data_IF_197926019280
#
_entry.id   IF_197926019280
#
_cell.length_a   1.000
_cell.length_b   1.000
_cell.length_c   1.000
_cell.angle_alpha   90.00
_cell.angle_beta   90.00
_cell.angle_gamma   90.00
#
_symmetry.space_group_name_H-M   'P 1'
#
loop_
_entity.id
_entity.type
_entity.pdbx_description
1 polymer ?
#
# COMPACT_ATOMS: atom_id res chain seq x y z
N UNK A 1 -21.74 -77.56 63.15
CA UNK A 1 -22.38 -76.34 64.04
C UNK A 1 -23.19 -76.00 62.97
N UNK A 2 -24.47 -76.36 64.40
CA UNK A 2 -25.55 -75.60 65.06
C UNK A 2 -26.53 -74.86 64.15
N UNK A 3 -27.56 -75.11 63.57
CA UNK A 3 -28.77 -74.94 64.48
C UNK A 3 -29.61 -73.41 63.90
N UNK A 4 -30.56 -73.72 63.69
CA UNK A 4 -32.08 -73.04 63.53
C UNK A 4 -32.20 -71.58 63.01
N UNK A 5 -33.48 -72.24 62.30
CA UNK A 5 -34.47 -70.98 61.88
C UNK A 5 -34.72 -70.04 62.85
N UNK A 6 -35.04 -69.33 62.25
CA UNK A 6 -36.70 -68.66 62.74
C UNK A 6 -36.82 -67.46 61.89
N UNK A 7 -38.53 -67.81 61.48
CA UNK A 7 -39.24 -66.60 60.67
C UNK A 7 -39.42 -65.05 61.34
N UNK A 8 -40.54 -64.00 60.93
CA UNK A 8 -41.22 -63.08 61.17
C UNK A 8 -40.78 -61.94 61.58
N UNK A 9 -41.10 -60.64 61.22
CA UNK A 9 -42.31 -60.30 60.79
C UNK A 9 -42.43 -58.59 61.29
N UNK A 10 -43.28 -58.07 60.00
CA UNK A 10 -43.58 -56.77 60.84
C UNK A 10 -42.87 -55.48 60.31
N UNK A 11 -43.57 -54.30 60.33
CA UNK A 11 -44.48 -53.84 60.52
C UNK A 11 -44.75 -52.35 60.00
N UNK A 12 -45.90 -51.82 60.38
CA UNK A 12 -45.99 -50.22 59.64
C UNK A 12 -45.95 -49.35 58.61
N UNK A 13 -46.94 -48.63 58.00
CA UNK A 13 -47.71 -47.43 57.98
C UNK A 13 -47.04 -46.69 57.48
N UNK A 14 -47.19 -45.60 56.29
CA UNK A 14 -47.61 -43.97 56.84
C UNK A 14 -47.87 -43.88 55.43
N UNK A 15 -48.98 -43.37 55.07
CA UNK A 15 -49.25 -42.91 53.79
C UNK A 15 -49.07 -41.50 53.73
N UNK A 16 -48.54 -41.30 52.75
CA UNK A 16 -49.40 -39.95 52.27
C UNK A 16 -48.93 -39.44 50.26
N UNK A 17 -50.17 -38.64 50.29
CA UNK A 17 -50.14 -38.46 49.09
C UNK A 17 -49.57 -36.73 48.42
N UNK A 18 -49.13 -36.95 47.66
CA UNK A 18 -48.76 -35.49 46.89
C UNK A 18 -49.00 -35.28 45.51
N UNK A 19 -50.21 -33.94 45.61
CA UNK A 19 -50.77 -33.82 44.00
C UNK A 19 -50.09 -33.32 43.29
N UNK A 20 -50.43 -33.77 41.82
CA UNK A 20 -50.56 -33.48 40.87
C UNK A 20 -51.02 -31.93 40.59
N UNK A 21 -50.71 -30.98 40.24
CA UNK A 21 -50.56 -28.99 39.39
C UNK A 21 -49.88 -29.21 38.55
N UNK A 22 -50.73 -29.04 37.36
CA UNK A 22 -50.21 -28.55 36.04
C UNK A 22 -48.96 -27.12 35.98
N UNK A 23 -48.28 -27.15 35.40
CA UNK A 23 -47.87 -25.67 34.85
C UNK A 23 -47.90 -25.93 33.40
N UNK A 24 -48.35 -25.19 32.78
CA UNK A 24 -47.88 -25.21 31.14
C UNK A 24 -47.15 -23.61 31.23
N UNK A 25 -46.14 -23.86 30.65
CA UNK A 25 -44.98 -22.86 30.49
C UNK A 25 -45.26 -22.35 29.23
N UNK A 26 -45.77 -21.58 28.81
CA UNK A 26 -45.83 -20.97 27.50
C UNK A 26 -44.19 -19.85 27.54
N UNK A 27 -43.42 -20.31 26.65
CA UNK A 27 -42.34 -19.54 26.64
C UNK A 27 -42.88 -18.75 25.40
N UNK A 28 -42.86 -17.41 25.72
CA UNK A 28 -42.76 -16.40 25.07
C UNK A 28 -41.40 -16.18 24.43
N UNK A 29 -41.51 -16.58 22.71
CA UNK A 29 -40.72 -16.47 22.13
C UNK A 29 -40.39 -14.76 21.77
N UNK A 30 -39.94 -13.68 22.42
CA UNK A 30 -39.56 -13.04 22.20
C UNK A 30 -38.51 -12.90 20.97
N UNK A 31 -38.60 -12.66 19.85
CA UNK A 31 -38.21 -12.69 18.58
C UNK A 31 -36.92 -11.03 19.22
N UNK A 32 -36.54 -10.99 19.40
CA UNK A 32 -35.17 -10.20 19.11
C UNK A 32 -34.52 -9.67 17.93
N UNK A 33 -35.62 -8.51 17.24
CA UNK A 33 -35.64 -8.15 15.67
C UNK A 33 -33.61 -7.81 16.02
N UNK A 34 -32.87 -8.48 15.43
CA UNK A 34 -31.49 -8.32 15.19
C UNK A 34 -31.39 -6.65 14.65
N UNK A 35 -31.31 -5.96 15.66
CA UNK A 35 -31.11 -4.57 14.99
C UNK A 35 -29.59 -4.74 14.02
N UNK A 36 -29.82 -4.08 12.58
CA UNK A 36 -29.37 -4.62 11.39
C UNK A 36 -28.09 -3.67 11.74
N UNK A 37 -26.67 -4.05 11.62
CA UNK A 37 -25.77 -3.14 11.78
C UNK A 37 -25.49 -2.07 11.02
N UNK A 38 -25.13 -0.78 11.71
CA UNK A 38 -24.72 0.06 10.82
C UNK A 38 -23.54 0.01 10.47
N UNK A 39 -22.34 0.43 9.80
CA UNK A 39 -21.32 0.43 10.11
C UNK A 39 -20.69 2.23 9.10
N UNK A 40 -19.69 2.64 9.40
CA UNK A 40 -18.96 4.20 9.28
C UNK A 40 -20.12 5.18 10.50
N UNK A 41 -19.41 6.48 10.29
CA UNK A 41 -19.66 7.62 10.91
C UNK A 41 -20.91 8.46 10.46
N UNK A 42 -21.78 9.06 10.85
CA UNK A 42 -22.61 10.02 10.47
C UNK A 42 -23.42 10.84 11.65
N UNK A 43 -23.79 12.13 10.97
CA UNK A 43 -24.98 12.76 11.91
C UNK A 43 -26.13 12.22 11.13
N UNK A 44 -26.62 11.16 11.67
CA UNK A 44 -27.90 10.34 11.06
C UNK A 44 -28.96 11.26 11.32
N UNK A 45 -29.14 11.81 12.78
CA UNK A 45 -30.50 12.69 12.67
C UNK A 45 -30.51 14.06 11.83
N UNK A 46 -29.36 14.30 11.63
CA UNK A 46 -29.38 15.95 10.92
C UNK A 46 -29.69 15.32 9.32
N UNK A 47 -29.33 14.30 9.32
CA UNK A 47 -28.97 13.31 7.81
C UNK A 47 -30.62 13.01 7.29
N UNK A 48 -31.61 12.94 8.31
CA UNK A 48 -33.25 12.04 8.15
C UNK A 48 -33.79 13.30 8.22
N UNK A 49 -33.37 14.74 8.53
CA UNK A 49 -34.27 16.06 8.28
C UNK A 49 -33.87 16.90 7.22
N UNK A 50 -33.00 16.44 6.10
CA UNK A 50 -31.96 16.69 4.89
C UNK A 50 -32.88 16.37 3.91
N UNK A 51 -33.13 17.08 2.68
CA UNK A 51 -33.50 16.81 1.18
C UNK A 51 -32.78 15.62 0.90
N UNK A 52 -32.66 14.46 0.28
CA UNK A 52 -31.86 13.69 -0.31
C UNK A 52 -32.49 13.26 -1.85
N UNK A 53 -31.56 12.58 -2.26
CA UNK A 53 -31.14 11.97 -3.62
C UNK A 53 -30.60 10.79 -3.73
N UNK A 54 -31.94 9.95 -3.99
CA UNK A 54 -31.30 8.45 -3.85
C UNK A 54 -31.20 8.12 -5.61
N UNK A 55 -30.42 7.19 -5.69
CA UNK A 55 -29.24 6.12 -6.89
C UNK A 55 -29.45 5.09 -6.64
N UNK A 56 -30.19 4.23 -7.67
CA UNK A 56 -30.57 2.97 -7.35
C UNK A 56 -29.04 2.31 -8.54
N UNK A 57 -28.80 1.56 -7.62
CA UNK A 57 -27.49 0.48 -8.82
C UNK A 57 -27.75 -1.29 -8.33
N UNK A 58 -28.25 -1.32 -9.81
CA UNK A 58 -28.57 -2.84 -10.12
C UNK A 58 -27.64 -3.59 -10.74
N UNK A 59 -26.86 -2.88 -11.59
CA UNK A 59 -25.95 -3.53 -12.50
C UNK A 59 -24.88 -4.06 -12.26
N UNK A 60 -24.37 -3.97 -10.91
CA UNK A 60 -22.98 -4.29 -10.22
C UNK A 60 -23.02 -5.83 -10.30
N UNK A 61 -24.62 -6.65 -9.97
CA UNK A 61 -24.54 -8.25 -9.61
C UNK A 61 -25.92 -8.98 -9.81
N UNK A 62 -25.45 -9.87 -10.68
CA UNK A 62 -27.11 -10.54 -10.92
C UNK A 62 -27.82 -10.86 -9.53
N UNK A 63 -27.08 -11.22 -8.54
CA UNK A 63 -27.88 -11.36 -7.36
C UNK A 63 -28.24 -10.08 -6.08
N UNK A 64 -27.47 -9.44 -6.11
CA UNK A 64 -27.83 -8.31 -5.48
C UNK A 64 -27.63 -6.65 -5.81
N UNK A 65 -28.32 -6.03 -5.31
CA UNK A 65 -28.91 -4.68 -5.63
C UNK A 65 -28.69 -3.44 -4.70
N UNK A 66 -28.28 -2.41 -4.73
CA UNK A 66 -27.69 -1.49 -3.35
C UNK A 66 -28.60 0.01 -3.91
N UNK A 67 -29.03 0.62 -3.01
CA UNK A 67 -29.38 1.89 -2.97
C UNK A 67 -28.29 2.66 -1.86
N UNK A 68 -28.10 4.05 -3.06
CA UNK A 68 -27.09 5.21 -2.21
C UNK A 68 -27.99 6.56 -2.50
N UNK A 69 -28.62 6.85 -1.34
CA UNK A 69 -28.77 8.06 -0.70
C UNK A 69 -28.36 9.27 -0.42
N UNK A 70 -28.16 10.91 -0.75
CA UNK A 70 -26.62 11.44 -0.13
C UNK A 70 -28.00 12.95 0.11
N UNK A 71 -27.41 13.44 0.71
CA UNK A 71 -28.16 15.29 0.32
C UNK A 71 -28.25 15.62 -0.40
N UNK A 72 -29.27 16.15 -1.09
CA UNK A 72 -29.21 17.11 -2.10
C UNK A 72 -28.49 18.22 -1.93
N UNK A 73 -27.47 18.32 -2.00
CA UNK A 73 -26.36 19.24 -2.34
C UNK A 73 -25.63 19.48 -3.44
N UNK A 74 -24.69 20.81 -3.54
CA UNK A 74 -23.69 20.63 -4.55
C UNK A 74 -22.47 20.88 -3.43
N UNK A 75 -22.32 20.02 -3.19
CA UNK A 75 -21.09 19.50 -2.26
C UNK A 75 -20.54 18.38 -2.61
N UNK A 76 -19.24 18.27 -2.43
CA UNK A 76 -18.25 16.79 -3.30
C UNK A 76 -18.46 15.75 -2.55
N UNK A 77 -18.16 16.60 -1.02
CA UNK A 77 -18.32 15.52 0.03
C UNK A 77 -19.95 15.68 0.92
N UNK A 78 -20.59 14.62 0.65
CA UNK A 78 -21.92 14.57 1.14
C UNK A 78 -22.40 13.71 2.18
N UNK A 79 -23.32 14.01 3.21
CA UNK A 79 -23.58 12.82 4.36
C UNK A 79 -24.45 12.05 2.99
N UNK A 80 -24.38 10.58 3.17
CA UNK A 80 -25.18 9.83 2.94
C UNK A 80 -25.38 7.82 3.58
N UNK A 81 -25.58 7.29 2.68
CA UNK A 81 -26.11 6.05 2.98
C UNK A 81 -25.57 5.05 1.87
N UNK A 82 -25.76 4.00 1.94
CA UNK A 82 -25.01 2.74 1.16
C UNK A 82 -25.98 1.28 1.64
N UNK A 83 -26.85 1.58 0.68
CA UNK A 83 -27.89 -0.10 1.45
C UNK A 83 -27.42 -1.41 0.28
N UNK A 84 -27.02 -2.18 0.83
CA UNK A 84 -27.13 -3.62 0.03
C UNK A 84 -27.97 -4.35 0.45
N UNK A 85 -29.09 -5.32 -0.63
CA UNK A 85 -29.95 -5.81 -0.66
C UNK A 85 -30.06 -7.14 -1.56
N UNK A 86 -30.07 -8.44 -1.19
CA UNK A 86 -30.47 -9.47 -2.26
C UNK A 86 -31.22 -9.06 -3.30
N UNK A 87 -31.57 -9.36 -4.57
CA UNK A 87 -32.12 -8.92 -5.23
C UNK A 87 -33.53 -8.70 -5.86
N UNK A 88 -33.96 -9.38 -5.33
CA UNK A 88 -35.67 -9.53 -4.77
C UNK A 88 -36.25 -8.84 -2.87
N UNK A 89 -34.65 -9.01 -2.50
CA UNK A 89 -35.44 -8.48 -0.70
C UNK A 89 -35.67 -7.29 -0.21
N UNK A 90 -36.54 -6.29 0.25
CA UNK A 90 -36.33 -5.24 0.45
C UNK A 90 -35.85 -5.22 2.24
N UNK A 91 -35.49 -5.78 3.01
CA UNK A 91 -34.33 -5.91 4.20
C UNK A 91 -32.61 -5.62 3.24
N UNK A 92 -32.48 -4.48 4.01
CA UNK A 92 -30.77 -4.36 3.58
C UNK A 92 -30.01 -5.47 4.14
N UNK A 93 -29.03 -6.13 3.56
CA UNK A 93 -28.04 -6.80 4.30
C UNK A 93 -26.63 -6.53 4.84
N UNK A 94 -26.40 -5.11 4.28
CA UNK A 94 -25.88 -4.64 4.53
C UNK A 94 -25.98 -2.77 4.81
N UNK A 95 -25.82 -1.77 5.98
CA UNK A 95 -25.45 -0.39 5.60
C UNK A 95 -24.74 0.13 6.18
N UNK A 96 -23.67 0.89 5.35
CA UNK A 96 -22.91 2.07 5.46
C UNK A 96 -23.25 3.18 5.41
N UNK A 97 -22.91 4.10 6.53
CA UNK A 97 -22.96 5.52 6.24
C UNK A 97 -21.92 6.44 6.75
N UNK A 98 -21.69 7.97 5.54
CA UNK A 98 -20.39 8.42 6.02
C UNK A 98 -21.40 10.31 5.83
N UNK A 99 -20.59 11.12 6.66
CA UNK A 99 -20.97 12.35 6.08
C UNK A 99 -20.52 12.70 5.06
N UNK A 100 -19.23 12.11 4.51
CA UNK A 100 -18.35 12.62 3.91
C UNK A 100 -18.14 11.39 1.98
N UNK A 101 -19.53 11.04 1.70
CA UNK A 101 -19.45 10.48 0.53
C UNK A 101 -19.34 11.25 -0.45
N UNK A 102 -18.17 10.74 -1.48
CA UNK A 102 -17.90 10.96 -2.94
C UNK A 102 -19.06 10.24 -3.54
N UNK A 103 -19.85 10.93 -4.69
CA UNK A 103 -20.18 9.85 -5.82
C UNK A 103 -20.10 10.88 -7.61
N UNK A 104 -19.05 10.01 -8.25
CA UNK A 104 -19.44 9.83 -9.39
C UNK A 104 -20.60 9.82 -10.02
N UNK A 105 -20.53 10.48 -10.67
CA UNK A 105 -22.16 9.35 -11.69
C UNK A 105 -21.51 9.91 -13.32
N UNK A 106 -21.96 9.07 -14.18
CA UNK A 106 -21.98 9.26 -15.66
C UNK A 106 -21.79 10.12 -16.38
N UNK A 107 -21.66 11.04 -16.67
CA UNK A 107 -21.73 12.57 -17.31
C UNK A 107 -22.98 12.05 -18.12
N UNK A 108 -23.48 11.01 -19.26
CA UNK A 108 -24.21 11.06 -20.14
C UNK A 108 -25.40 10.62 -19.64
N UNK A 109 -25.14 9.52 -18.78
CA UNK A 109 -26.81 8.68 -17.87
C UNK A 109 -27.25 9.25 -16.89
N UNK A 110 -26.12 10.11 -16.01
CA UNK A 110 -26.78 10.31 -14.85
C UNK A 110 -26.44 9.34 -13.60
N UNK A 111 -26.32 7.57 -13.89
CA UNK A 111 -26.01 6.66 -12.90
C UNK A 111 -25.11 6.85 -12.79
N UNK A 112 -24.72 6.62 -11.46
CA UNK A 112 -23.68 6.13 -9.97
C UNK A 112 -23.51 5.04 -10.62
N UNK A 113 -21.83 5.23 -11.00
CA UNK A 113 -20.75 4.36 -11.44
C UNK A 113 -20.40 3.67 -9.97
N UNK A 114 -20.22 1.74 -10.24
CA UNK A 114 -19.36 0.78 -9.48
C UNK A 114 -18.88 0.12 -10.02
N UNK A 115 -17.96 -0.36 -9.29
CA UNK A 115 -16.47 -0.96 -9.60
C UNK A 115 -15.71 -0.14 -9.92
N UNK A 116 -15.73 1.46 -10.60
CA UNK A 116 -14.53 2.06 -10.62
C UNK A 116 -13.38 1.98 -9.82
N UNK A 117 -11.86 1.97 -9.67
CA UNK A 117 -10.99 1.70 -9.04
C UNK A 117 -9.56 1.79 -9.57
N UNK A 118 -9.16 3.44 -10.00
CA UNK A 118 -8.46 3.82 -10.24
C UNK A 118 -6.82 4.32 -9.27
N UNK A 119 -6.01 3.44 -9.22
CA UNK A 119 -5.17 4.07 -8.33
C UNK A 119 -4.00 4.27 -9.23
N UNK A 120 -2.92 4.87 -7.70
CA UNK A 120 -3.09 5.45 -6.70
C UNK A 120 -4.04 6.51 -6.43
N UNK A 121 -4.35 7.31 -7.36
CA UNK A 121 -4.80 8.31 -7.30
C UNK A 121 -5.92 8.07 -8.84
N UNK A 122 -7.30 8.06 -8.46
CA UNK A 122 -8.05 8.58 -9.50
C UNK A 122 -9.46 8.21 -8.72
N UNK A 123 -10.78 7.98 -9.99
CA UNK A 123 -11.51 7.62 -9.08
C UNK A 123 -12.06 6.26 -8.97
N UNK A 124 -12.73 6.57 -7.68
CA UNK A 124 -12.94 4.98 -6.93
C UNK A 124 -14.53 5.07 -6.42
N UNK A 125 -15.37 3.95 -7.63
CA UNK A 125 -16.82 4.02 -6.90
C UNK A 125 -16.79 3.65 -5.68
N UNK A 126 -18.38 4.74 -5.11
CA UNK A 126 -18.63 4.15 -3.55
C UNK A 126 -19.23 2.48 -3.44
N UNK A 127 -19.37 1.94 -4.06
CA UNK A 127 -19.25 0.31 -4.24
C UNK A 127 -18.71 -0.28 -4.97
N UNK A 128 -17.98 -1.48 -4.92
CA UNK A 128 -17.03 -1.95 -5.33
C UNK A 128 -17.12 -3.48 -5.11
N UNK A 129 -17.16 -4.49 -5.68
CA UNK A 129 -17.84 -5.98 -6.09
C UNK A 129 -16.93 -6.94 -6.96
N UNK A 130 -15.82 -7.42 -6.05
CA UNK A 130 -14.78 -8.33 -6.66
C UNK A 130 -14.09 -9.05 -5.38
N UNK A 131 -13.98 -10.29 -6.14
CA UNK A 131 -12.93 -11.20 -5.27
C UNK A 131 -11.58 -10.54 -4.31
N UNK A 132 -11.67 -10.78 -3.13
CA UNK A 132 -10.48 -10.01 -3.14
C UNK A 132 -9.78 -11.20 -2.21
N UNK A 133 -10.25 -11.84 -1.68
CA UNK A 133 -9.80 -13.31 -0.78
C UNK A 133 -9.36 -14.34 -1.50
N UNK A 134 -9.90 -13.80 -3.28
CA UNK A 134 -9.82 -15.32 -3.94
C UNK A 134 -10.38 -16.62 -3.79
N UNK A 135 -11.39 -16.31 -3.37
CA UNK A 135 -12.35 -17.85 -2.80
C UNK A 135 -12.96 -18.29 -4.29
N UNK A 136 -13.29 -17.26 -4.78
CA UNK A 136 -14.45 -17.50 -6.04
C UNK A 136 -15.73 -16.81 -5.80
N UNK A 137 -15.83 -16.20 -4.25
CA UNK A 137 -17.33 -15.36 -4.15
C UNK A 137 -16.80 -14.29 -4.29
N UNK A 138 -17.44 -13.06 -4.67
CA UNK A 138 -17.37 -12.12 -4.79
C UNK A 138 -17.84 -11.18 -3.71
N UNK A 139 -16.71 -10.34 -3.33
CA UNK A 139 -16.76 -9.56 -1.66
C UNK A 139 -17.42 -7.74 -2.07
N UNK A 140 -17.71 -7.36 -1.42
CA UNK A 140 -18.09 -5.94 -1.31
C UNK A 140 -17.55 -5.16 -0.50
N UNK A 141 -16.35 -4.08 -1.16
CA UNK A 141 -16.30 -2.61 -0.73
C UNK A 141 -16.99 -1.12 -0.50
N UNK A 142 -17.70 -0.79 0.51
CA UNK A 142 -18.75 0.11 0.24
C UNK A 142 -17.94 1.54 1.15
N UNK A 143 -18.02 2.70 0.20
CA UNK A 143 -17.24 3.69 1.04
C UNK A 143 -17.69 4.66 2.24
N UNK A 144 -17.02 4.38 3.41
CA UNK A 144 -17.03 4.73 4.41
C UNK A 144 -17.27 6.19 5.09
N UNK A 145 -16.40 7.00 3.70
CA UNK A 145 -16.47 8.54 3.58
C UNK A 145 -14.49 8.65 3.33
N UNK A 146 -14.07 9.93 3.60
CA UNK A 146 -12.88 10.36 3.99
C UNK A 146 -11.85 9.57 4.77
N UNK A 147 -11.50 8.99 5.29
CA UNK A 147 -10.70 8.59 6.29
C UNK A 147 -9.50 7.80 5.73
N UNK A 148 -9.06 7.66 4.43
CA UNK A 148 -7.79 7.64 3.87
C UNK A 148 -6.47 8.35 4.05
N UNK A 149 -5.74 8.17 3.70
CA UNK A 149 -4.22 9.29 3.41
C UNK A 149 -5.02 10.28 2.39
N UNK A 150 -4.51 11.60 3.30
CA UNK A 150 -4.60 13.01 2.70
C UNK A 150 -6.11 13.01 2.82
N UNK A 151 -7.39 12.41 3.45
CA UNK A 151 -8.34 13.13 3.27
C UNK A 151 -9.37 12.03 2.05
N UNK A 152 -8.35 11.38 1.58
CA UNK A 152 -8.97 10.17 0.71
C UNK A 152 -9.70 8.77 0.88
N UNK A 153 -10.38 8.56 0.00
CA UNK A 153 -11.41 7.37 0.01
C UNK A 153 -10.99 6.42 1.10
N UNK A 154 -12.28 6.09 1.94
CA UNK A 154 -12.34 5.00 2.77
C UNK A 154 -13.38 4.12 2.44
N UNK A 155 -13.10 2.23 2.90
CA UNK A 155 -14.06 1.43 2.39
C UNK A 155 -14.24 0.58 3.91
N UNK A 156 -15.29 0.24 3.88
CA UNK A 156 -15.96 -1.10 4.58
C UNK A 156 -16.13 -2.74 4.04
N UNK A 157 -15.35 -3.14 3.97
CA UNK A 157 -14.71 -4.40 3.39
C UNK A 157 -15.95 -5.92 4.11
N UNK A 158 -16.67 -6.52 3.16
CA UNK A 158 -17.48 -7.19 3.28
C UNK A 158 -17.18 -8.95 2.65
N UNK A 159 -16.26 -10.18 3.16
CA UNK A 159 -15.91 -10.97 2.27
C UNK A 159 -17.48 -11.73 2.16
N UNK A 160 -17.31 -11.99 1.21
CA UNK A 160 -18.39 -13.29 0.34
C UNK A 160 -18.25 -14.34 1.22
N UNK A 161 -19.36 -15.20 1.55
CA UNK A 161 -20.07 -16.36 2.43
C UNK A 161 -21.12 -17.19 1.75
N UNK A 162 -21.13 -18.41 1.52
CA UNK A 162 -22.09 -19.22 1.41
C UNK A 162 -23.89 -18.85 1.89
N UNK A 163 -23.63 -18.08 3.13
CA UNK A 163 -24.68 -17.46 3.84
C UNK A 163 -25.12 -16.38 3.23
N UNK A 164 -24.27 -14.97 2.41
CA UNK A 164 -24.42 -13.96 2.49
C UNK A 164 -23.23 -13.32 3.08
N UNK A 165 -22.78 -12.06 3.50
CA UNK A 165 -21.91 -11.65 3.72
C UNK A 165 -21.23 -11.20 4.93
N UNK A 166 -20.07 -11.61 5.52
CA UNK A 166 -19.52 -10.94 6.60
C UNK A 166 -18.27 -9.82 6.50
N UNK A 167 -18.42 -8.94 7.24
CA UNK A 167 -17.60 -7.95 7.79
C UNK A 167 -15.71 -8.01 8.42
N UNK A 168 -15.34 -7.66 7.41
CA UNK A 168 -13.28 -8.04 7.80
C UNK A 168 -12.86 -7.01 7.90
N UNK A 169 -12.43 -7.03 9.12
CA UNK A 169 -11.56 -5.95 10.06
C UNK A 169 -10.26 -5.55 9.60
N UNK A 170 -9.48 -6.72 8.56
CA UNK A 170 -7.94 -6.79 8.41
C UNK A 170 -8.18 -6.63 6.90
N UNK A 171 -9.32 -6.43 6.06
CA UNK A 171 -9.14 -5.55 4.54
C UNK A 171 -10.01 -4.61 4.79
N UNK A 172 -10.99 -3.67 5.61
CA UNK A 172 -11.14 -2.88 5.86
C UNK A 172 -10.15 -1.64 6.40
N UNK A 173 -9.06 -2.49 7.52
CA UNK A 173 -7.78 -2.31 7.91
C UNK A 173 -6.82 -1.20 6.27
N UNK A 174 -6.92 -2.15 5.62
CA UNK A 174 -6.41 -1.82 4.61
C UNK A 174 -6.62 -0.85 3.18
N UNK A 175 -8.28 -1.03 3.94
CA UNK A 175 -8.75 0.42 2.44
C UNK A 175 -8.83 1.76 3.69
N UNK A 176 -8.47 1.54 4.92
CA UNK A 176 -8.72 2.76 5.55
C UNK A 176 -7.23 3.28 5.92
N UNK A 177 -5.74 2.25 6.28
CA UNK A 177 -4.85 3.08 6.76
C UNK A 177 -3.77 3.37 5.89
N UNK A 178 -4.12 2.72 4.39
CA UNK A 178 -3.53 3.26 2.99
C UNK A 178 -4.07 4.55 2.27
N UNK A 179 -3.67 5.07 1.08
CA UNK A 179 -4.54 6.17 0.54
C UNK A 179 -4.99 5.34 -0.96
N UNK A 180 -6.23 5.06 -0.05
CA UNK A 180 -7.17 4.65 -1.13
C UNK A 180 -7.70 3.05 -0.54
N UNK A 181 -8.52 1.99 -1.99
CA UNK A 181 -8.76 1.35 -2.05
C UNK A 181 -7.25 0.22 -2.19
N UNK A 182 -7.19 -1.04 -1.87
CA UNK A 182 -6.02 -1.77 -2.58
C UNK A 182 -6.48 -2.25 -3.36
N UNK A 183 -5.48 -2.38 -4.55
CA UNK A 183 -5.18 -3.26 -5.62
C UNK A 183 -5.21 -4.65 -5.29
N UNK A 184 -5.77 -5.41 -6.46
CA UNK A 184 -6.14 -6.69 -6.36
C UNK A 184 -5.83 -7.22 -7.75
N UNK A 185 -4.38 -8.54 -7.75
CA UNK A 185 -4.46 -9.06 -9.08
C UNK A 185 -4.86 -10.40 -8.97
N UNK A 186 -5.86 -10.80 -9.80
CA UNK A 186 -6.56 -12.39 -9.71
C UNK A 186 -5.88 -13.29 -10.11
N UNK A 187 -4.93 -12.55 -11.42
CA UNK A 187 -3.55 -13.45 -11.56
C UNK A 187 -2.95 -14.31 -10.92
N UNK A 188 -2.07 -13.31 -10.21
CA UNK A 188 -0.99 -13.74 -8.92
C UNK A 188 -1.78 -14.19 -7.44
N UNK A 189 -3.14 -13.47 -7.51
CA UNK A 189 -3.98 -14.14 -6.14
C UNK A 189 -3.16 -12.93 -4.83
N UNK A 190 -2.71 -11.64 -5.39
CA UNK A 190 -1.91 -10.81 -4.49
C UNK A 190 -2.86 -9.51 -4.26
N UNK A 191 -2.80 -8.79 -2.75
CA UNK A 191 -3.16 -7.33 -2.89
C UNK A 191 -2.15 -6.27 -2.73
N UNK A 192 -2.41 -5.26 -3.11
CA UNK A 192 -1.37 -4.31 -3.25
C UNK A 192 -1.68 -3.05 -2.26
N UNK A 193 -0.77 -2.65 -1.54
CA UNK A 193 -1.40 -1.64 -0.93
C UNK A 193 -0.22 -0.41 -1.39
N UNK A 194 -0.66 1.36 -1.02
CA UNK A 194 0.44 2.28 -1.02
C UNK A 194 -0.20 3.14 0.10
N UNK A 195 0.76 3.77 0.69
CA UNK A 195 0.63 4.77 1.63
C UNK A 195 2.29 5.70 1.41
N UNK A 196 2.29 6.82 2.00
CA UNK A 196 2.69 7.93 1.64
C UNK A 196 3.12 9.04 2.58
N UNK A 197 4.05 9.75 2.91
CA UNK A 197 4.64 10.84 3.91
C UNK A 197 5.14 11.77 3.44
N UNK A 198 4.33 12.72 2.81
CA UNK A 198 4.80 14.17 2.16
C UNK A 198 4.72 13.57 0.88
N UNK A 199 5.56 14.77 -0.10
CA UNK A 199 6.33 14.32 -1.44
C UNK A 199 7.52 13.00 -1.46
N UNK A 200 7.48 12.61 -0.43
CA UNK A 200 9.41 12.44 -0.38
C UNK A 200 9.08 11.00 0.01
N UNK A 201 8.44 10.38 0.91
CA UNK A 201 8.23 9.29 1.24
C UNK A 201 7.15 8.29 1.10
N UNK A 202 7.70 7.22 0.27
CA UNK A 202 5.95 6.42 -0.51
C UNK A 202 6.42 4.99 0.44
N UNK A 203 5.23 4.18 0.56
CA UNK A 203 5.60 3.10 0.76
C UNK A 203 4.46 2.09 -0.01
N UNK A 204 4.97 0.48 -0.63
CA UNK A 204 4.22 0.50 -1.47
C UNK A 204 3.81 -1.06 -0.53
N UNK A 205 2.95 -1.79 -0.37
CA UNK A 205 2.94 -3.28 0.11
C UNK A 205 2.18 -4.55 -0.86
N UNK A 206 2.91 -5.76 -0.55
CA UNK A 206 1.99 -6.96 -1.54
C UNK A 206 1.84 -7.62 -0.24
N UNK A 207 0.87 -8.41 -0.46
CA UNK A 207 -0.39 -8.80 0.65
C UNK A 207 -0.70 -10.35 -0.32
N UNK A 208 -0.11 -11.20 0.56
CA UNK A 208 -1.22 -12.71 -0.37
C UNK A 208 -2.02 -13.23 0.99
N UNK A 209 -3.05 -13.81 0.15
CA UNK A 209 -4.16 -14.07 1.05
C UNK A 209 -3.78 -15.67 1.84
N UNK A 210 -3.83 -15.73 3.14
CA UNK A 210 -3.70 -17.11 3.83
C UNK A 210 -4.89 -17.72 5.17
N UNK A 211 -5.33 -18.39 4.96
CA UNK A 211 -6.55 -18.48 5.28
C UNK A 211 -7.88 -17.60 4.94
N UNK A 212 -8.31 -16.50 4.20
CA UNK A 212 -9.33 -15.95 4.01
C UNK A 212 -8.53 -14.40 4.10
N UNK A 213 -7.23 -14.17 5.14
CA UNK A 213 -7.27 -13.00 5.66
C UNK A 213 -5.68 -12.52 4.48
N UNK A 214 -5.72 -11.68 4.45
CA UNK A 214 -4.12 -10.81 4.18
C UNK A 214 -2.52 -10.88 4.86
N UNK A 215 -1.74 -11.58 4.41
CA UNK A 215 -0.87 -11.94 4.77
C UNK A 215 0.38 -10.91 4.29
N UNK A 216 1.09 -10.14 4.85
CA UNK A 216 2.37 -9.22 4.37
C UNK A 216 3.56 -10.06 3.44
N UNK A 217 3.58 -10.18 2.51
CA UNK A 217 4.52 -10.68 1.56
C UNK A 217 5.80 -9.32 1.84
N UNK A 218 5.49 -8.46 1.24
CA UNK A 218 6.79 -7.42 0.63
C UNK A 218 6.45 -6.18 1.29
N UNK A 219 7.54 -4.95 1.04
CA UNK A 219 7.21 -4.20 1.43
C UNK A 219 8.67 -3.45 0.55
N UNK A 220 8.04 -2.42 0.01
CA UNK A 220 9.42 -1.45 -0.54
C UNK A 220 8.61 -0.01 -0.35
N UNK A 221 9.57 0.79 0.48
CA UNK A 221 9.89 2.04 0.69
C UNK A 221 10.60 2.75 0.21
N UNK A 222 10.46 3.82 -0.84
CA UNK A 222 11.37 4.88 -1.49
C UNK A 222 11.24 5.79 -0.51
N UNK A 223 12.35 6.94 -0.30
CA UNK A 223 12.59 7.76 0.21
C UNK A 223 13.67 8.66 0.00
N UNK A 224 13.19 10.16 -0.31
CA UNK A 224 13.50 11.35 -1.32
C UNK A 224 14.92 12.31 -0.36
N UNK A 225 14.31 11.86 0.94
CA UNK A 225 15.39 13.08 1.73
C UNK A 225 16.61 13.00 1.99
N UNK A 226 17.48 11.95 1.20
CA UNK A 226 18.48 12.12 1.13
C UNK A 226 19.23 13.66 0.39
N UNK A 227 20.35 14.12 1.33
CA UNK A 227 20.77 15.02 0.07
C UNK A 227 21.71 14.99 -1.04
N UNK A 228 21.82 14.25 -1.73
CA UNK A 228 22.37 13.53 -3.17
C UNK A 228 21.30 13.78 -3.83
N UNK A 229 19.99 13.96 -3.87
CA UNK A 229 18.87 13.99 -4.63
C UNK A 229 18.69 12.28 -5.12
N UNK A 230 19.36 11.48 -4.60
CA UNK A 230 19.25 9.87 -5.32
C UNK A 230 18.72 9.57 -4.26
N UNK A 231 17.01 8.73 -4.23
CA UNK A 231 16.56 7.63 -3.36
C UNK A 231 16.84 6.56 -2.44
N UNK A 232 16.73 6.80 -1.53
CA UNK A 232 16.77 5.23 -0.73
C UNK A 232 15.92 4.45 -0.82
N UNK A 233 15.66 2.88 -1.94
CA UNK A 233 15.13 2.14 -1.66
C UNK A 233 15.56 0.77 -0.44
N UNK A 234 14.22 0.73 0.44
CA UNK A 234 14.24 0.25 1.34
C UNK A 234 13.36 -1.04 0.74
N UNK A 235 13.92 -2.38 0.79
CA UNK A 235 13.11 -4.28 0.11
C UNK A 235 12.77 -4.69 1.57
N UNK A 236 11.60 -4.89 2.09
CA UNK A 236 11.18 -6.11 3.45
C UNK A 236 10.84 -7.27 2.41
N UNK A 237 11.15 -7.89 2.81
CA UNK A 237 10.61 -9.47 2.61
C UNK A 237 10.33 -10.27 3.42
N UNK A 238 8.81 -11.17 4.03
CA UNK A 238 8.65 -11.53 4.76
C UNK A 238 8.87 -13.02 4.77
N UNK A 239 10.54 -13.52 5.51
CA UNK A 239 10.76 -14.98 6.06
C UNK A 239 10.04 -15.49 7.36
N UNK A 240 9.36 -16.17 6.59
CA UNK A 240 8.31 -16.83 8.27
C UNK A 240 8.12 -16.04 8.92
N UNK A 241 7.23 -15.11 8.79
CA UNK A 241 6.54 -14.19 9.90
C UNK A 241 7.52 -13.01 10.16
N UNK A 242 8.32 -13.42 9.56
CA UNK A 242 9.44 -12.31 10.32
C UNK A 242 9.87 -11.10 8.79
N UNK A 243 9.83 -9.99 8.90
CA UNK A 243 10.28 -9.05 8.02
C UNK A 243 11.67 -8.58 7.49
N UNK A 244 12.40 -9.17 6.81
CA UNK A 244 13.72 -9.03 6.48
C UNK A 244 13.45 -7.75 5.04
N UNK A 245 14.58 -6.67 5.77
CA UNK A 245 14.72 -5.27 4.98
C UNK A 245 16.11 -5.56 4.60
N UNK A 246 16.58 -4.84 3.40
CA UNK A 246 17.68 -4.46 2.88
C UNK A 246 17.43 -2.84 2.29
N UNK A 247 18.49 -2.18 2.18
CA UNK A 247 18.18 -0.82 1.96
C UNK A 247 19.20 -0.62 0.67
N UNK A 248 19.30 0.53 0.01
CA UNK A 248 20.14 0.75 -1.00
C UNK A 248 18.94 2.25 -1.34
N UNK A 249 20.91 3.12 -1.95
CA UNK A 249 20.65 4.15 -2.62
C UNK A 249 20.23 3.27 -4.25
N UNK A 250 19.45 4.04 -5.18
CA UNK A 250 18.96 3.24 -6.61
C UNK A 250 18.54 5.12 -7.20
N UNK A 251 18.87 4.51 -8.59
CA UNK A 251 19.17 5.69 -9.24
C UNK A 251 17.54 5.41 -10.48
N UNK A 252 17.05 6.74 -9.98
CA UNK A 252 15.91 6.85 -10.94
C UNK A 252 16.18 7.73 -11.46
N UNK A 253 15.20 8.43 -12.84
CA UNK A 253 15.07 8.89 -13.40
C UNK A 253 14.80 10.50 -12.87
N UNK A 254 15.31 11.54 -13.48
CA UNK A 254 14.74 12.85 -12.40
C UNK A 254 15.29 14.56 -13.21
N UNK A 255 14.06 14.61 -14.26
CA UNK A 255 14.48 15.60 -14.93
C UNK A 255 15.33 17.12 -14.41
N UNK A 256 14.92 16.84 -13.16
CA UNK A 256 15.82 18.32 -12.63
C UNK A 256 17.32 17.90 -12.23
N UNK A 257 17.36 16.34 -12.48
CA UNK A 257 18.97 16.13 -11.98
C UNK A 257 20.01 16.30 -13.49
N UNK A 258 20.86 17.47 -13.16
CA UNK A 258 21.52 17.72 -14.04
C UNK A 258 22.96 16.78 -14.56
N UNK A 259 23.20 15.97 -15.88
CA UNK A 259 24.06 14.74 -15.72
C UNK A 259 25.56 15.57 -16.46
N UNK A 260 26.53 16.06 -15.46
CA UNK A 260 27.63 16.73 -16.08
C UNK A 260 28.57 15.67 -16.86
N UNK A 261 28.92 14.77 -16.24
CA UNK A 261 29.89 13.10 -17.19
C UNK A 261 28.67 12.27 -17.07
N UNK A 262 28.08 10.91 -17.86
CA UNK A 262 27.98 10.23 -17.71
C UNK A 262 28.18 9.04 -18.77
N UNK A 263 29.51 7.78 -18.59
CA UNK A 263 29.76 6.57 -19.61
C UNK A 263 29.63 5.16 -18.92
N UNK A 264 29.79 4.19 -19.63
CA UNK A 264 29.41 2.71 -19.07
C UNK A 264 30.92 2.01 -19.39
N UNK A 265 31.27 1.23 -18.01
CA UNK A 265 32.14 0.13 -18.10
C UNK A 265 32.17 -1.22 -18.54
N UNK A 266 33.59 -1.51 -19.26
CA UNK A 266 33.48 -3.08 -19.87
C UNK A 266 33.92 -3.73 -18.65
N UNK A 267 33.60 -5.31 -18.88
CA UNK A 267 32.46 -5.69 -19.80
C UNK A 267 30.98 -5.75 -19.05
N UNK A 268 31.08 -5.32 -17.24
CA UNK A 268 30.13 -5.08 -16.37
C UNK A 268 29.01 -4.33 -17.02
N UNK A 269 29.05 -3.46 -18.11
CA UNK A 269 28.15 -1.84 -18.13
C UNK A 269 27.93 -1.08 -17.16
N UNK A 270 28.27 -1.28 -15.99
CA UNK A 270 27.75 -0.28 -14.74
C UNK A 270 28.29 1.08 -15.51
N UNK A 271 27.36 2.01 -15.38
CA UNK A 271 27.04 3.22 -15.70
C UNK A 271 27.81 4.36 -14.26
N UNK A 272 28.76 4.85 -14.82
CA UNK A 272 29.71 5.35 -14.22
C UNK A 272 28.57 7.07 -14.16
N UNK A 273 28.34 8.03 -13.92
CA UNK A 273 27.40 9.21 -13.44
C UNK A 273 27.92 10.01 -12.34
N UNK A 274 28.42 11.36 -12.77
CA UNK A 274 28.85 12.48 -12.07
C UNK A 274 27.44 14.02 -12.63
N UNK A 275 26.58 14.01 -11.46
CA UNK A 275 25.69 14.93 -11.41
C UNK A 275 25.92 16.01 -10.23
N UNK A 276 24.33 16.69 -10.39
CA UNK A 276 23.71 17.67 -9.55
C UNK A 276 22.67 17.48 -9.46
N UNK A 277 22.22 17.87 -8.17
CA UNK A 277 20.28 18.15 -7.94
C UNK A 277 19.99 19.59 -8.77
N UNK A 278 20.72 20.48 -9.29
CA UNK A 278 20.28 21.78 -9.91
C UNK A 278 21.96 22.69 -9.90
N UNK A 279 21.36 23.71 -10.79
CA UNK A 279 22.41 24.74 -10.81
C UNK A 279 23.54 25.32 -9.76
N UNK A 280 24.61 25.31 -9.42
CA UNK A 280 25.29 25.72 -8.06
C UNK A 280 25.11 24.78 -7.35
N UNK A 281 24.59 23.24 -7.13
CA UNK A 281 24.45 22.41 -6.38
C UNK A 281 25.66 21.77 -6.07
N UNK A 282 26.21 20.95 -5.08
CA UNK A 282 27.45 19.84 -4.98
C UNK A 282 27.12 18.40 -6.12
N UNK A 283 28.70 18.40 -6.71
CA UNK A 283 28.70 17.78 -7.72
C UNK A 283 28.54 16.34 -6.81
N UNK A 284 28.23 14.82 -7.04
CA UNK A 284 28.00 13.72 -7.18
C UNK A 284 28.88 12.72 -7.99
N UNK A 285 29.34 11.97 -7.82
CA UNK A 285 29.80 10.49 -8.19
C UNK A 285 28.43 9.54 -8.05
N UNK A 286 28.47 8.68 -8.79
CA UNK A 286 27.59 7.56 -8.54
C UNK A 286 27.91 6.21 -9.50
N UNK A 287 28.58 5.20 -9.06
CA UNK A 287 28.35 3.57 -9.47
C UNK A 287 27.23 3.30 -9.80
N UNK A 288 26.27 3.00 -10.70
CA UNK A 288 25.31 2.32 -11.00
C UNK A 288 24.93 1.36 -11.64
N UNK A 289 24.33 0.16 -11.16
CA UNK A 289 24.15 -1.25 -11.69
C UNK A 289 23.39 -1.25 -12.85
N UNK A 290 23.31 -2.90 -13.49
CA UNK A 290 21.85 -2.52 -14.45
C UNK A 290 20.53 -2.76 -13.78
N UNK A 291 20.66 -2.93 -12.81
CA UNK A 291 19.67 -2.98 -11.85
C UNK A 291 18.80 -1.43 -11.36
N UNK A 292 19.72 -0.40 -11.54
CA UNK A 292 20.04 0.83 -11.37
C UNK A 292 20.50 1.29 -9.87
N UNK A 293 20.82 0.30 -9.11
CA UNK A 293 21.38 0.45 -7.75
C UNK A 293 22.49 1.10 -7.54
N UNK A 294 22.52 1.80 -6.89
CA UNK A 294 23.88 3.10 -6.69
C UNK A 294 24.79 1.85 -5.75
N UNK A 295 26.02 1.60 -6.36
CA UNK A 295 27.01 0.79 -5.14
C UNK A 295 27.84 1.48 -4.71
N UNK A 296 28.37 2.99 -5.26
CA UNK A 296 29.10 4.00 -4.98
C UNK A 296 28.58 5.02 -5.25
N UNK A 297 28.17 5.90 -3.87
CA UNK A 297 27.96 6.94 -3.93
C UNK A 297 28.94 8.52 -3.20
N UNK A 298 29.40 9.47 -3.82
CA UNK A 298 30.59 10.02 -3.31
C UNK A 298 30.24 11.56 -4.13
N UNK A 299 30.20 12.59 -2.94
CA UNK A 299 30.75 12.56 -1.80
C UNK A 299 29.63 12.03 -0.79
N UNK A 300 30.11 11.57 0.52
CA UNK A 300 28.76 11.07 1.62
C UNK A 300 29.68 12.25 3.07
N UNK A 301 30.54 12.66 3.26
CA UNK A 301 30.87 13.40 4.01
C UNK A 301 31.33 14.95 3.59
N UNK A 302 31.35 15.81 4.44
CA UNK A 302 31.88 17.00 4.38
C UNK A 302 33.22 17.70 4.32
N UNK A 303 33.92 16.39 4.34
CA UNK A 303 34.95 16.46 4.31
C UNK A 303 35.76 15.81 2.97
N UNK A 304 34.85 14.94 2.18
CA UNK A 304 34.91 14.15 1.17
C UNK A 304 35.06 15.35 0.06
N UNK A 305 36.00 15.13 -0.98
CA UNK A 305 36.34 16.42 -2.09
C UNK A 305 36.96 15.85 -3.53
N UNK A 306 35.86 16.33 -4.31
CA UNK A 306 37.16 15.97 -5.89
C UNK A 306 38.26 16.35 -6.11
N UNK A 307 38.94 16.40 -6.37
CA UNK A 307 40.30 16.83 -7.27
C UNK A 307 40.26 16.92 -8.58
N UNK A 308 40.63 17.51 -9.38
CA UNK A 308 40.61 17.58 -10.88
C UNK A 308 41.98 18.20 -11.03
N UNK A 309 43.07 17.66 -11.86
CA UNK A 309 43.98 17.68 -12.31
C UNK A 309 43.76 18.28 -13.58
N UNK A 310 44.04 19.54 -14.25
CA UNK A 310 43.58 20.18 -14.91
C UNK A 310 45.11 19.83 -16.21
N UNK A 311 46.17 19.35 -16.04
CA UNK A 311 47.73 18.64 -16.97
C UNK A 311 47.40 17.75 -17.36
N UNK A 312 46.61 16.73 -16.56
CA UNK A 312 46.61 15.38 -16.76
C UNK A 312 45.23 14.65 -17.57
N UNK A 313 44.27 15.66 -17.47
CA UNK A 313 42.95 15.83 -17.36
C UNK A 313 42.34 14.63 -16.71
N UNK A 314 42.75 14.33 -15.48
CA UNK A 314 42.62 13.34 -14.09
C UNK A 314 41.34 13.79 -13.21
N UNK A 315 40.07 13.47 -13.04
CA UNK A 315 39.11 13.45 -11.90
C UNK A 315 39.10 12.37 -10.99
N UNK A 316 39.69 12.93 -9.65
CA UNK A 316 39.91 11.74 -8.65
C UNK A 316 39.58 11.93 -7.40
N UNK A 317 38.92 10.66 -7.01
CA UNK A 317 38.64 11.37 -5.49
C UNK A 317 39.23 9.72 -4.54
N UNK A 318 39.31 9.69 -3.24
CA UNK A 318 39.47 9.10 -2.34
C UNK A 318 38.64 8.44 -1.48
N UNK A 319 38.03 7.22 -0.83
CA UNK A 319 37.64 6.67 -0.44
C UNK A 319 37.89 4.94 0.20
N UNK A 320 38.24 5.38 2.04
CA UNK A 320 38.59 4.03 2.91
C UNK A 320 40.28 4.46 2.01
N UNK A 321 40.79 3.16 1.77
CA UNK A 321 42.34 2.70 1.44
C UNK A 321 41.93 2.26 -0.58
N UNK A 322 41.01 2.91 -0.79
CA UNK A 322 40.97 3.45 -2.41
C UNK A 322 40.42 4.11 -2.99
N UNK A 323 41.88 4.65 -4.28
CA UNK A 323 41.85 5.88 -5.25
C UNK A 323 40.74 5.67 -5.92
N UNK A 324 40.05 6.35 -6.98
CA UNK A 324 39.28 6.44 -7.88
C UNK A 324 39.88 7.34 -8.76
N UNK A 325 40.13 6.86 -10.22
CA UNK A 325 39.83 8.29 -10.95
C UNK A 325 39.83 7.60 -11.93
N UNK A 326 39.40 8.85 -12.79
CA UNK A 326 38.72 9.17 -14.06
C UNK A 326 39.51 10.08 -14.93
N UNK A 327 39.76 9.16 -16.21
CA UNK A 327 40.68 9.51 -17.16
C UNK A 327 40.34 10.53 -18.84
N UNK A 328 40.40 11.77 -18.69
CA UNK A 328 40.29 12.22 -19.82
C UNK A 328 41.04 12.44 -20.94
N UNK A 329 40.27 12.95 -21.91
CA UNK A 329 41.55 13.31 -23.30
C UNK A 329 41.14 14.90 -23.27
N UNK A 330 42.01 15.89 -23.86
CA UNK A 330 42.25 16.82 -24.25
C UNK A 330 41.03 18.24 -24.35
N UNK A 331 39.94 17.03 -24.64
CA UNK A 331 38.66 17.72 -24.35
C UNK A 331 37.81 17.23 -23.07
N UNK A 332 38.51 16.77 -22.32
CA UNK A 332 37.64 16.08 -21.37
C UNK A 332 36.60 14.84 -21.77
N UNK A 333 36.51 14.43 -22.53
CA UNK A 333 36.23 12.85 -23.00
C UNK A 333 36.94 12.25 -22.01
N UNK A 334 35.71 11.00 -21.37
CA UNK A 334 36.74 10.29 -20.71
C UNK A 334 37.07 8.83 -21.33
N UNK A 335 38.54 8.66 -21.42
CA UNK A 335 39.04 7.41 -21.97
C UNK A 335 39.25 6.37 -20.76
N UNK A 336 38.99 6.40 -19.94
CA UNK A 336 39.43 4.65 -18.69
C UNK A 336 39.12 5.47 -17.55
N UNK A 337 39.24 4.48 -16.55
CA UNK A 337 39.18 4.43 -15.74
C UNK A 337 40.23 4.17 -14.43
N UNK A 338 40.27 4.31 -13.69
CA UNK A 338 41.99 3.40 -12.97
C UNK A 338 41.01 3.57 -10.99
N UNK A 339 41.06 2.03 -10.64
CA UNK A 339 40.86 1.65 -9.07
C UNK A 339 42.20 1.88 -8.86
N UNK A 340 42.49 2.17 -7.60
CA UNK A 340 44.16 1.78 -7.19
C UNK A 340 43.37 1.11 -5.59
N UNK A 341 43.70 0.08 -5.28
CA UNK A 341 43.01 0.09 -3.93
C UNK A 341 44.23 -0.90 -3.80
N UNK A 342 44.79 -0.39 -2.32
CA UNK A 342 46.05 -0.74 -1.57
C UNK A 342 47.33 -1.12 -2.21
N UNK A 343 47.58 -0.13 -3.33
CA UNK A 343 48.89 -0.32 -4.32
C UNK A 343 48.35 -0.33 -5.45
N UNK A 344 47.33 -1.59 -5.60
CA UNK A 344 47.36 -2.19 -6.83
C UNK A 344 46.23 -1.25 -7.66
N UNK A 345 46.88 -0.93 -9.09
CA UNK A 345 46.28 -0.43 -9.55
C UNK A 345 45.24 -1.66 -10.88
N UNK A 346 43.88 -1.27 -11.06
CA UNK A 346 43.30 -1.91 -11.76
C UNK A 346 42.29 -0.91 -12.97
N UNK A 347 42.68 -1.04 -13.87
CA UNK A 347 42.32 -0.20 -15.25
C UNK A 347 41.12 -0.65 -15.61
N UNK A 348 40.31 0.06 -15.69
CA UNK A 348 38.54 0.04 -16.22
C UNK A 348 38.82 0.65 -17.27
N UNK A 349 38.32 0.07 -19.08
CA UNK A 349 37.82 0.48 -19.81
C UNK A 349 36.38 0.46 -20.12
N UNK A 350 35.87 1.63 -20.87
CA UNK A 350 34.92 2.21 -21.09
C UNK A 350 34.47 1.08 -22.24
N UNK A 351 32.81 0.83 -22.82
CA UNK A 351 32.06 0.30 -23.31
C UNK A 351 32.46 1.09 -24.81
N UNK A 352 31.90 1.08 -25.64
CA UNK A 352 32.51 1.77 -27.18
C UNK A 352 31.24 2.30 -27.40
N UNK A 353 30.17 2.62 -26.71
CA UNK A 353 28.90 3.99 -26.36
C UNK A 353 29.63 5.36 -26.09
N UNK A 354 28.87 6.17 -26.75
CA UNK A 354 29.11 7.61 -26.41
C UNK A 354 28.94 8.48 -25.27
N UNK A 355 29.97 8.65 -24.29
CA UNK A 355 30.01 8.99 -22.74
C UNK A 355 28.95 10.39 -23.14
N UNK A 356 28.08 11.02 -22.63
CA UNK A 356 27.20 12.31 -22.09
C UNK A 356 28.28 13.02 -21.56
N UNK A 357 28.45 14.52 -21.53
CA UNK A 357 28.87 15.38 -21.26
C UNK A 357 30.88 15.53 -21.30
N UNK A 358 31.47 15.91 -20.45
CA UNK A 358 32.81 15.69 -20.23
C UNK A 358 33.47 16.25 -18.69
N UNK A 359 34.98 15.74 -18.42
CA UNK A 359 35.48 15.69 -17.45
C UNK A 359 35.83 17.37 -17.25
N UNK A 360 35.76 17.95 -17.78
CA UNK A 360 36.07 20.06 -18.13
C UNK A 360 34.58 20.38 -17.21
N UNK A 361 33.39 19.92 -17.66
CA UNK A 361 31.92 20.22 -17.45
C UNK A 361 31.86 19.54 -15.94
N UNK A 362 32.25 18.76 -15.05
CA UNK A 362 32.37 18.81 -13.86
C UNK A 362 33.26 19.34 -13.06
N UNK A 363 34.46 19.63 -13.61
CA UNK A 363 35.58 20.69 -13.46
C UNK A 363 34.96 22.11 -12.85
N UNK A 364 34.06 22.15 -13.61
CA UNK A 364 33.42 23.97 -13.81
C UNK A 364 32.30 23.89 -12.78
N UNK A 365 31.69 22.88 -12.77
CA UNK A 365 30.97 22.46 -11.73
C UNK A 365 31.24 22.70 -10.21
N UNK A 366 32.04 21.78 -10.21
CA UNK A 366 33.11 21.81 -8.83
C UNK A 366 33.63 23.05 -8.35
N UNK A 367 34.19 24.29 -9.05
CA UNK A 367 34.69 25.34 -8.49
C UNK A 367 33.82 26.19 -8.43
N UNK A 368 32.13 25.75 -9.42
CA UNK A 368 31.00 26.94 -8.87
C UNK A 368 29.91 26.56 -7.57
N UNK A 369 30.76 25.23 -7.03
CA UNK A 369 29.96 24.45 -5.72
C UNK A 369 30.58 25.37 -4.77
N UNK A 370 32.33 25.95 -5.09
CA UNK A 370 32.87 26.52 -3.62
C UNK A 370 33.19 27.25 -3.57
N UNK A 371 32.20 28.88 -3.97
CA UNK A 371 32.30 30.06 -3.53
C UNK A 371 30.68 30.40 -3.49
#
# INVERSE_FOLDING_TARGET
MLISKPQLAGSSRALWALAMLSGLMLSTLASAAETQKTYGEMDAAAFDEAARKTYALQDFSDQYRATVEVAATDETFRPGVINVYGKDSDKPLIRVQSDELVLDTDAKTGKVKANVQELPYGEQSVLIYKDFNFDGIKDLALMDGQNSCYHGPSFQVFLGTANGFKHSDSFTQLAQSNCGMFGVDEKKREISTMTKSGCCWHQMATYSIRNGEPFLETETVIDHTGGSGLPTETVGVNKNGKMVRTTSLVWDEDDQREILLSFKLAPSGKRVVLFRSGAGGSVFYAAVDAKNQVGLLYPQADTERFEYDAATHALSFVRGDTTYRILGDAKGAPKSMQVVARGKTTELKLLAEPAKGSLDKVAEAIKASAG
#
